data_IF_960210040687
#
_entry.id   IF_960210040687
#
_cell.length_a   1.000
_cell.length_b   1.000
_cell.length_c   1.000
_cell.angle_alpha   90.00
_cell.angle_beta   90.00
_cell.angle_gamma   90.00
#
_symmetry.space_group_name_H-M   'P 1'
#
loop_
_entity.id
_entity.type
_entity.pdbx_description
1 polymer ?
#
# COMPACT_ATOMS: atom_id res chain seq x y z
N UNK A 1 -12.63 -1.52 -4.08
CA UNK A 1 -12.38 -0.35 -4.71
C UNK A 1 -11.09 -1.17 -5.89
N UNK A 2 -11.86 -0.41 -7.31
CA UNK A 2 -11.21 -0.72 -8.48
C UNK A 2 -10.20 -0.13 -9.01
N UNK A 3 -8.78 -0.89 -8.60
CA UNK A 3 -7.27 0.28 -8.89
C UNK A 3 -6.86 -0.10 -10.79
N UNK A 4 -7.36 -1.19 -11.15
CA UNK A 4 -7.41 -1.17 -12.53
C UNK A 4 -7.80 -0.39 -13.59
N UNK A 5 -9.36 0.01 -13.14
CA UNK A 5 -10.47 1.11 -14.05
C UNK A 5 -9.62 2.36 -13.32
N UNK A 6 -8.84 2.79 -12.19
CA UNK A 6 -8.81 3.96 -11.82
C UNK A 6 -7.39 4.27 -12.45
N UNK A 7 -6.59 3.20 -12.62
CA UNK A 7 -4.95 3.30 -13.45
C UNK A 7 -5.85 3.62 -15.47
N UNK A 8 -6.32 3.08 -15.45
CA UNK A 8 -7.04 3.14 -17.10
C UNK A 8 -7.33 4.86 -16.95
N UNK A 9 -7.82 4.98 -16.11
CA UNK A 9 -9.05 6.49 -16.33
C UNK A 9 -8.01 7.50 -16.09
N UNK A 10 -6.99 7.79 -15.41
CA UNK A 10 -6.17 8.54 -15.24
C UNK A 10 -4.34 7.79 -16.51
N UNK A 11 -5.18 7.53 -17.63
CA UNK A 11 -4.07 7.28 -18.84
C UNK A 11 -3.09 6.66 -18.81
N UNK A 12 -2.79 5.71 -17.24
CA UNK A 12 -1.85 5.10 -17.48
C UNK A 12 -1.89 3.89 -17.74
N UNK A 13 -0.71 3.14 -18.67
CA UNK A 13 -0.54 2.34 -18.99
C UNK A 13 -0.56 1.03 -18.22
N UNK A 14 -1.43 0.53 -18.22
CA UNK A 14 -1.04 -0.80 -16.77
C UNK A 14 -0.19 -1.87 -17.63
N UNK A 15 -0.01 -1.86 -18.95
CA UNK A 15 1.25 -2.95 -19.35
C UNK A 15 2.83 -2.77 -18.83
N UNK A 16 2.98 -1.13 -18.48
CA UNK A 16 4.29 -1.10 -17.56
C UNK A 16 4.32 -1.55 -16.51
N UNK A 17 3.17 -2.07 -15.35
CA UNK A 17 2.87 -2.29 -14.16
C UNK A 17 4.31 -4.06 -14.09
N UNK A 18 5.41 -3.65 -13.55
CA UNK A 18 5.87 -4.85 -13.42
C UNK A 18 6.06 -5.11 -11.74
N UNK A 19 5.78 -4.47 -11.26
CA UNK A 19 5.88 -4.48 -10.03
C UNK A 19 4.48 -4.22 -9.02
N UNK A 20 4.03 -5.00 -8.31
CA UNK A 20 3.08 -5.07 -7.33
C UNK A 20 3.44 -5.32 -5.94
N UNK A 21 3.32 -4.31 -5.33
CA UNK A 21 3.02 -4.70 -3.32
C UNK A 21 1.75 -4.83 -3.05
N UNK A 22 1.66 -6.06 -2.18
CA UNK A 22 0.35 -6.14 -1.19
C UNK A 22 0.44 -6.44 0.53
N UNK A 23 0.00 -5.04 0.49
CA UNK A 23 0.26 -4.87 2.41
C UNK A 23 -0.03 -5.85 3.17
N UNK A 24 -1.60 -6.05 2.85
CA UNK A 24 -2.03 -7.33 3.83
C UNK A 24 -3.39 -8.11 2.52
N UNK A 25 -3.58 -8.89 3.20
CA UNK A 25 -4.67 -9.78 2.19
C UNK A 25 -6.22 -9.92 2.70
N UNK A 26 -6.62 -7.88 2.89
CA UNK A 26 -8.18 -7.67 2.85
C UNK A 26 -8.75 -7.58 1.51
N UNK A 27 -9.91 -8.01 1.20
CA UNK A 27 -10.42 -7.85 -0.16
C UNK A 27 -10.02 -6.87 -0.81
N UNK A 28 -10.49 -5.47 -0.50
CA UNK A 28 -9.75 -4.31 -0.76
C UNK A 28 -8.70 -3.88 -0.97
N UNK A 29 -7.80 -4.60 -0.58
CA UNK A 29 -6.50 -4.30 -1.10
C UNK A 29 -5.97 -5.40 -2.34
N UNK A 30 -7.00 -6.42 -2.73
CA UNK A 30 -6.11 -7.32 -3.54
C UNK A 30 -7.21 -7.94 -4.41
N UNK A 31 -8.28 -7.78 -4.67
CA UNK A 31 -9.53 -8.24 -5.29
C UNK A 31 -9.13 -7.75 -7.05
N UNK A 32 -8.80 -6.79 -7.07
CA UNK A 32 -8.20 -6.34 -8.39
C UNK A 32 -7.21 -7.13 -9.31
N UNK A 33 -6.40 -7.51 -8.04
CA UNK A 33 -5.46 -8.21 -9.20
C UNK A 33 -5.74 -9.59 -10.21
N UNK A 34 -6.66 -10.30 -10.31
CA UNK A 34 -6.86 -10.87 -11.59
C UNK A 34 -7.23 -10.16 -12.70
N UNK A 35 -7.53 -8.85 -12.58
CA UNK A 35 -7.80 -7.84 -13.65
C UNK A 35 -6.40 -7.37 -14.18
N UNK A 36 -6.01 -7.07 -13.21
CA UNK A 36 -4.37 -6.25 -13.78
C UNK A 36 -3.33 -7.74 -14.38
N UNK A 37 -3.79 -9.01 -13.91
CA UNK A 37 -3.09 -10.34 -14.27
C UNK A 37 -3.67 -10.37 -15.76
N UNK A 38 -4.80 -10.42 -16.27
CA UNK A 38 -5.07 -10.82 -17.25
C UNK A 38 -4.63 -9.78 -18.65
N UNK A 39 -4.63 -8.37 -17.84
CA UNK A 39 -4.14 -8.10 -18.77
C UNK A 39 -2.81 -7.74 -19.64
N UNK A 40 -2.04 -8.34 -18.10
CA UNK A 40 -0.42 -8.81 -18.43
C UNK A 40 0.17 -10.00 -18.95
N UNK A 41 -1.12 -10.54 -19.40
CA UNK A 41 -0.90 -12.19 -19.55
C UNK A 41 -0.02 -11.66 -21.47
N UNK A 42 -0.33 -10.77 -22.24
CA UNK A 42 0.18 -10.38 -23.69
C UNK A 42 1.55 -10.15 -23.57
N UNK A 43 2.04 -9.83 -22.47
CA UNK A 43 3.49 -9.23 -22.20
C UNK A 43 4.26 -9.92 -22.24
N UNK A 44 5.37 -9.50 -22.70
CA UNK A 44 6.77 -10.52 -22.37
C UNK A 44 7.43 -9.98 -21.39
N UNK A 45 7.94 -10.97 -20.47
CA UNK A 45 8.09 -10.86 -19.28
C UNK A 45 7.00 -11.19 -18.21
N UNK A 46 7.43 -11.00 -16.95
CA UNK A 46 6.94 -11.30 -15.57
C UNK A 46 6.56 -10.14 -14.66
N UNK A 47 5.53 -9.69 -14.05
CA UNK A 47 4.93 -9.03 -12.61
C UNK A 47 5.57 -10.05 -11.35
N UNK A 48 6.54 -9.09 -11.06
CA UNK A 48 6.76 -9.41 -9.69
C UNK A 48 6.14 -9.17 -8.57
N UNK A 49 5.12 -9.84 -7.78
CA UNK A 49 4.05 -9.77 -6.42
C UNK A 49 4.83 -9.76 -5.39
N UNK A 50 5.00 -8.77 -4.72
CA UNK A 50 5.90 -8.63 -3.20
C UNK A 50 4.53 -8.60 -2.44
N UNK A 51 4.87 -9.94 -0.92
CA UNK A 51 3.70 -9.68 -0.68
C UNK A 51 4.04 -10.54 0.49
N UNK A 52 2.82 -11.22 1.20
CA UNK A 52 3.07 -12.54 2.29
C UNK A 52 3.09 -13.34 2.21
N UNK A 53 4.04 -14.60 2.59
CA UNK A 53 4.52 -15.65 1.53
C UNK A 53 3.15 -17.01 1.98
N UNK A 54 3.02 -16.96 3.23
CA UNK A 54 1.70 -17.57 4.00
C UNK A 54 0.17 -17.49 3.68
N UNK A 55 0.09 -16.08 3.27
CA UNK A 55 -1.02 -15.65 2.73
C UNK A 55 -0.68 -15.53 0.93
N UNK A 56 -0.02 -15.89 0.16
CA UNK A 56 0.14 -15.75 -1.22
C UNK A 56 -0.96 -16.46 -2.06
N UNK A 57 -1.14 -18.06 -1.61
CA UNK A 57 -2.14 -18.58 -2.10
C UNK A 57 -3.06 -18.04 -2.57
N UNK A 58 -4.00 -16.91 -1.88
CA UNK A 58 -4.97 -16.31 -2.32
C UNK A 58 -5.21 -15.50 -3.65
N UNK A 59 -3.91 -15.22 -4.17
CA UNK A 59 -3.73 -15.09 -5.40
C UNK A 59 -4.04 -15.68 -6.45
N UNK A 60 -4.05 -16.82 -5.99
CA UNK A 60 -4.47 -17.99 -7.26
C UNK A 60 -5.42 -18.37 -7.00
N UNK A 61 -5.97 -18.61 -5.79
CA UNK A 61 -7.12 -19.25 -5.47
C UNK A 61 -8.52 -17.90 -5.72
N UNK A 62 -8.13 -17.16 -6.04
CA UNK A 62 -8.55 -15.74 -6.57
C UNK A 62 -8.77 -15.20 -8.38
N UNK A 63 -7.95 -16.02 -8.80
CA UNK A 63 -7.85 -15.69 -10.01
C UNK A 63 -8.21 -17.15 -10.65
N UNK A 64 -8.26 -18.19 -10.26
CA UNK A 64 -8.79 -19.77 -9.98
C UNK A 64 -10.64 -19.55 -10.20
N UNK A 65 -10.79 -18.73 -9.08
CA UNK A 65 -12.37 -18.31 -9.14
C UNK A 65 -13.19 -18.05 -9.91
N UNK A 66 -12.76 -17.00 -10.49
CA UNK A 66 -13.25 -16.00 -11.67
C UNK A 66 -12.33 -16.58 -13.11
N UNK A 67 -11.29 -16.93 -13.21
CA UNK A 67 -10.69 -17.60 -14.79
C UNK A 67 -9.77 -18.97 -14.15
N UNK A 68 -10.43 -19.92 -14.19
CA UNK A 68 -10.21 -20.97 -14.03
C UNK A 68 -8.62 -21.62 -14.80
N UNK A 69 -9.11 -21.35 -15.91
CA UNK A 69 -7.94 -21.53 -17.34
C UNK A 69 -6.93 -21.07 -17.04
N UNK A 70 -6.60 -19.69 -16.70
CA UNK A 70 -6.16 -18.49 -16.41
C UNK A 70 -4.96 -19.05 -15.03
N UNK A 71 -5.67 -19.41 -14.07
CA UNK A 71 -5.07 -20.01 -13.11
C UNK A 71 -3.67 -20.88 -13.41
N UNK A 72 -3.60 -21.79 -14.15
CA UNK A 72 -2.99 -22.80 -14.02
C UNK A 72 -1.38 -22.39 -15.09
N UNK A 73 -1.67 -21.31 -15.82
CA UNK A 73 -0.49 -21.10 -16.56
C UNK A 73 -0.08 -19.66 -16.05
N UNK A 74 -0.40 -19.22 -14.19
CA UNK A 74 -0.23 -17.64 -13.64
C UNK A 74 1.22 -17.86 -13.65
N UNK A 75 1.69 -18.48 -13.05
CA UNK A 75 2.98 -18.98 -13.11
C UNK A 75 4.35 -18.55 -13.59
N UNK A 76 3.67 -18.60 -15.11
CA UNK A 76 4.32 -17.84 -16.52
C UNK A 76 4.62 -16.55 -16.49
N UNK A 77 3.48 -16.08 -15.70
CA UNK A 77 3.27 -14.82 -16.14
C UNK A 77 3.60 -13.82 -14.84
N UNK A 78 3.51 -14.46 -13.74
CA UNK A 78 3.71 -14.13 -12.38
C UNK A 78 4.79 -14.86 -11.49
N UNK A 79 5.88 -13.46 -11.20
CA UNK A 79 6.65 -14.27 -9.94
C UNK A 79 6.76 -13.48 -8.51
N UNK A 80 6.93 -14.42 -7.39
CA UNK A 80 6.70 -13.59 -6.24
C UNK A 80 8.26 -13.80 -5.63
N UNK A 81 8.18 -12.42 -5.06
CA UNK A 81 9.23 -12.06 -3.55
C UNK A 81 8.42 -11.45 -2.35
N UNK A 82 9.10 -12.65 -1.29
CA UNK A 82 8.92 -12.70 -0.04
C UNK A 82 9.73 -11.76 0.72
N UNK A 83 10.66 -11.59 0.63
CA UNK A 83 11.66 -10.91 1.38
C UNK A 83 11.65 -9.58 2.20
N UNK A 84 12.28 -9.52 3.27
CA UNK A 84 11.91 -8.15 3.88
C UNK A 84 12.89 -7.11 3.56
N UNK A 85 13.83 -6.82 2.41
CA UNK A 85 14.37 -6.20 1.98
C UNK A 85 14.48 -6.40 -0.06
N UNK A 86 14.32 -5.86 -0.60
CA UNK A 86 14.78 -5.81 -1.97
C UNK A 86 14.61 -4.32 -2.57
N UNK A 87 14.48 -4.54 -3.94
CA UNK A 87 15.07 -3.55 -4.49
C UNK A 87 13.79 -3.30 -6.06
N UNK A 88 12.92 -2.00 -6.17
CA UNK A 88 12.37 -1.55 -7.46
C UNK A 88 12.83 -0.39 -8.12
N UNK A 89 13.99 -0.73 -9.01
CA UNK A 89 14.43 0.66 -9.95
C UNK A 89 15.56 1.19 -9.19
N UNK A 90 15.39 2.33 -8.96
CA UNK A 90 15.89 2.76 -8.18
C UNK A 90 16.26 3.18 -6.26
N UNK A 91 14.93 2.64 -6.43
CA UNK A 91 14.47 2.53 -4.75
C UNK A 91 15.38 0.77 -4.29
N UNK A 92 15.76 1.09 -2.65
CA UNK A 92 15.85 0.14 -1.99
C UNK A 92 14.77 -0.45 -0.94
N UNK A 93 14.03 -1.39 -0.91
CA UNK A 93 12.74 -1.14 -0.35
C UNK A 93 12.51 -2.29 0.87
N UNK A 94 12.17 -1.70 1.88
CA UNK A 94 11.90 -2.55 3.60
C UNK A 94 10.87 -2.97 3.54
N UNK A 95 10.23 -4.01 4.33
CA UNK A 95 8.71 -4.19 4.64
C UNK A 95 9.37 -4.20 5.70
N UNK A 96 7.98 -3.77 6.62
CA UNK A 96 7.71 -3.41 8.48
C UNK A 96 6.97 -4.03 8.36
N UNK A 97 6.95 -4.85 9.64
CA UNK A 97 5.77 -5.46 10.14
C UNK A 97 4.56 -4.05 10.81
N UNK A 98 3.58 -4.23 10.82
CA UNK A 98 2.38 -3.61 11.66
C UNK A 98 1.49 -4.39 11.79
N UNK A 99 0.67 -3.79 12.27
CA UNK A 99 -0.56 -4.34 13.48
C UNK A 99 -2.00 -3.60 12.75
N UNK A 100 -2.80 -4.86 12.38
CA UNK A 100 -3.99 -4.45 11.87
C UNK A 100 -5.31 -5.08 12.68
N UNK A 101 -4.80 -6.29 12.18
CA UNK A 101 -6.05 -7.42 12.52
C UNK A 101 -5.24 -8.51 13.06
N UNK A 102 -5.07 -9.29 14.06
CA UNK A 102 -4.71 -10.32 15.07
C UNK A 102 -4.50 -11.48 14.25
N UNK A 103 -5.30 -11.68 12.98
CA UNK A 103 -5.04 -13.11 11.96
C UNK A 103 -4.73 -12.76 10.96
N UNK A 104 -3.50 -11.35 10.54
CA UNK A 104 -3.43 -10.74 9.32
C UNK A 104 -2.35 -10.47 9.19
N UNK A 105 -1.32 -11.26 7.94
CA UNK A 105 0.16 -10.76 7.83
C UNK A 105 -0.19 -9.39 7.18
N UNK A 106 -0.15 -7.96 8.00
CA UNK A 106 0.06 -6.81 8.05
C UNK A 106 1.58 -6.32 7.63
N UNK A 107 1.97 -5.48 6.98
CA UNK A 107 2.83 -4.71 6.31
C UNK A 107 2.60 -3.16 5.85
N UNK A 108 3.87 -2.37 6.30
CA UNK A 108 4.29 -1.23 5.77
C UNK A 108 5.21 -1.39 4.95
N UNK A 109 5.61 -0.46 4.07
CA UNK A 109 7.46 -0.45 3.47
C UNK A 109 7.67 1.14 3.61
N UNK A 110 9.13 0.81 2.99
CA UNK A 110 10.19 2.19 2.68
C UNK A 110 10.63 1.87 1.64
N UNK A 111 10.32 2.62 0.70
CA UNK A 111 11.33 3.33 -0.11
C UNK A 111 12.34 4.31 -0.41
N UNK A 112 13.66 3.58 0.07
CA UNK A 112 14.55 4.45 0.15
C UNK A 112 15.53 5.01 -1.54
N UNK A 113 15.50 6.20 -1.85
CA UNK A 113 16.10 6.09 -3.43
C UNK A 113 17.77 6.64 -2.70
N UNK A 114 18.13 6.76 -1.21
CA UNK A 114 19.24 7.37 -0.98
C UNK A 114 19.33 8.96 -1.17
N UNK A 115 18.99 9.55 -1.06
CA UNK A 115 18.03 10.82 -0.14
C UNK A 115 16.90 11.35 0.08
N UNK A 116 15.73 10.64 -0.16
CA UNK A 116 14.86 10.62 0.82
C UNK A 116 13.79 9.45 0.99
N UNK A 117 13.29 9.14 1.94
CA UNK A 117 12.56 7.85 2.54
C UNK A 117 11.04 8.09 2.54
N UNK A 118 10.44 7.27 1.95
CA UNK A 118 9.17 7.61 1.66
C UNK A 118 8.45 6.39 2.56
N UNK A 119 7.82 6.32 2.94
CA UNK A 119 7.33 5.37 3.85
C UNK A 119 5.61 5.44 3.63
N UNK A 120 5.17 4.16 3.96
CA UNK A 120 3.81 3.48 3.40
C UNK A 120 3.30 2.51 4.26
N UNK A 121 2.29 3.16 5.07
CA UNK A 121 1.91 1.92 6.22
C UNK A 121 0.91 0.89 5.97
N UNK A 122 0.35 1.22 4.89
CA UNK A 122 -0.68 0.19 4.92
C UNK A 122 -2.09 0.42 5.93
N UNK A 123 -3.10 -0.39 5.88
CA UNK A 123 -3.91 -0.44 7.10
C UNK A 123 -3.09 -0.84 8.52
N UNK A 124 -3.10 0.20 8.99
CA UNK A 124 -2.66 -0.22 10.93
C UNK A 124 -3.10 0.90 11.95
N UNK A 125 -2.87 -0.26 12.95
CA UNK A 125 -2.84 0.76 14.53
C UNK A 125 -1.93 1.60 14.68
N UNK A 126 -1.65 2.21 15.71
CA UNK A 126 -0.33 2.51 16.01
C UNK A 126 0.38 1.48 17.19
N UNK A 127 0.85 1.18 16.25
CA UNK A 127 2.60 -0.07 16.57
C UNK A 127 3.84 0.75 16.77
N UNK A 128 4.44 -0.32 17.31
CA UNK A 128 5.93 -0.19 17.11
C UNK A 128 6.55 -0.16 15.38
N UNK A 129 5.37 -0.75 14.36
CA UNK A 129 6.07 -0.76 13.19
C UNK A 129 5.37 0.70 12.29
N UNK A 130 4.29 1.45 12.65
CA UNK A 130 3.96 2.42 12.24
C UNK A 130 4.94 3.38 13.03
N UNK A 131 5.69 3.23 14.35
CA UNK A 131 6.20 4.80 14.91
C UNK A 131 7.58 4.56 14.47
N UNK A 132 7.82 3.34 14.04
CA UNK A 132 9.29 3.07 13.43
C UNK A 132 9.56 3.42 11.79
N UNK A 133 8.09 3.10 11.17
CA UNK A 133 8.16 3.95 9.88
C UNK A 133 8.06 5.62 10.10
N UNK A 134 7.25 6.42 11.03
CA UNK A 134 7.18 7.92 10.64
C UNK A 134 8.80 8.45 11.56
N UNK A 135 9.48 7.73 12.38
CA UNK A 135 10.47 7.71 12.99
C UNK A 135 11.77 7.94 12.06
N UNK A 136 11.29 7.58 10.60
CA UNK A 136 12.77 7.59 9.58
C UNK A 136 12.97 8.25 8.10
N UNK A 137 11.07 7.69 8.19
CA UNK A 137 10.64 8.77 7.15
C UNK A 137 10.99 10.02 6.84
N UNK A 138 10.92 10.48 5.41
CA UNK A 138 10.87 12.03 5.09
C UNK A 138 9.29 12.53 5.31
N UNK A 139 8.66 11.25 4.41
CA UNK A 139 7.13 11.40 3.78
C UNK A 139 6.80 9.79 4.09
N UNK A 140 5.01 10.37 4.67
CA UNK A 140 4.26 8.45 5.72
C UNK A 140 3.52 8.96 4.50
N UNK A 141 3.08 8.26 3.68
CA UNK A 141 1.19 7.57 3.18
C UNK A 141 0.82 6.80 4.18
N UNK A 142 0.34 7.73 4.98
CA UNK A 142 -0.94 6.45 5.89
C UNK A 142 -2.44 6.15 5.68
N UNK A 143 -2.57 5.47 6.63
CA UNK A 143 -3.92 4.78 6.52
C UNK A 143 -4.35 6.34 7.86
N UNK A 144 -6.15 6.82 7.78
CA UNK A 144 -6.02 7.45 8.57
C UNK A 144 -7.84 7.25 8.76
N UNK A 145 -8.29 6.31 9.27
CA UNK A 145 -10.22 5.60 9.00
C UNK A 145 -10.49 6.65 9.94
N UNK A 146 -9.93 6.96 11.06
CA UNK A 146 -10.63 7.71 12.42
C UNK A 146 -10.51 9.29 12.69
N UNK A 147 -11.41 9.76 12.51
CA UNK A 147 -11.02 10.39 13.81
C UNK A 147 -10.01 10.73 15.48
N UNK A 148 -10.19 9.50 15.68
CA UNK A 148 -9.54 9.15 16.89
C UNK A 148 -9.25 7.55 16.89
N UNK A 149 -8.18 6.84 16.90
CA UNK A 149 -7.48 5.46 16.19
C UNK A 149 -8.32 4.55 17.26
N UNK A 150 -8.37 3.42 16.09
CA UNK A 150 -9.22 2.30 16.52
C UNK A 150 -7.72 1.16 16.69
N UNK A 151 -8.32 -0.09 16.82
CA UNK A 151 -7.34 -1.19 17.43
C UNK A 151 -7.01 -1.86 15.84
N UNK A 152 -7.52 -1.34 15.32
CA UNK A 152 -7.64 -1.92 13.51
C UNK A 152 -6.61 -0.78 12.90
N UNK A 153 -6.85 0.84 12.50
CA UNK A 153 -6.75 1.69 11.92
C UNK A 153 -6.55 3.00 13.07
N UNK A 154 -5.34 3.49 11.95
CA UNK A 154 -4.47 4.92 12.66
C UNK A 154 -5.89 5.94 12.96
N UNK A 155 -5.90 7.02 13.53
CA UNK A 155 -6.65 8.11 13.58
C UNK A 155 -5.74 9.20 13.62
N UNK A 156 -6.81 10.78 13.45
CA UNK A 156 -5.81 11.91 13.59
C UNK A 156 -5.10 12.13 14.75
N UNK A 157 -5.61 11.70 16.21
CA UNK A 157 -4.90 11.73 17.03
C UNK A 157 -3.48 10.89 17.16
N UNK A 158 -3.41 9.45 16.44
CA UNK A 158 -2.13 9.54 16.38
C UNK A 158 -1.24 9.57 15.44
N UNK A 159 -1.66 10.25 14.21
CA UNK A 159 -0.92 11.40 13.27
C UNK A 159 -0.35 12.22 13.93
N UNK A 160 -1.25 12.64 14.65
CA UNK A 160 -0.54 14.11 15.67
C UNK A 160 0.87 13.31 16.57
N UNK A 161 0.47 12.00 17.40
CA UNK A 161 1.55 11.05 18.02
C UNK A 161 2.64 11.22 16.85
N UNK A 162 2.59 10.66 15.70
CA UNK A 162 3.31 10.16 14.61
C UNK A 162 4.52 11.42 14.24
N UNK A 163 3.82 12.58 14.04
CA UNK A 163 4.64 13.75 13.90
C UNK A 163 6.07 14.02 14.68
N UNK A 164 5.65 13.82 16.18
CA UNK A 164 6.28 13.83 16.91
C UNK A 164 7.26 12.93 17.01
N UNK A 165 7.61 12.09 16.26
CA UNK A 165 8.77 10.77 16.17
C UNK A 165 9.76 11.60 15.35
N UNK A 166 9.59 12.45 14.35
CA UNK A 166 10.22 13.10 13.13
C UNK A 166 9.63 14.74 12.59
N UNK A 167 10.57 15.68 13.56
CA UNK A 167 10.10 17.03 12.92
C UNK A 167 10.22 17.29 11.60
N UNK A 168 11.01 16.66 10.63
CA UNK A 168 10.57 16.87 9.48
C UNK A 168 9.50 15.87 8.23
N UNK A 169 8.97 14.54 9.37
CA UNK A 169 7.88 14.43 8.81
C UNK A 169 6.42 14.99 8.52
N UNK A 170 6.67 14.88 6.77
CA UNK A 170 5.18 15.22 6.19
C UNK A 170 4.45 13.99 6.07
N UNK A 171 3.09 13.83 6.85
CA UNK A 171 1.79 12.92 6.71
C UNK A 171 0.97 13.32 5.47
N UNK A 172 0.78 11.79 4.63
CA UNK A 172 0.02 12.01 3.74
C UNK A 172 -1.25 11.31 3.76
N UNK A 173 -2.94 11.69 3.91
CA UNK A 173 -3.65 10.25 4.31
C UNK A 173 -4.07 9.81 3.29
N UNK A 174 -4.41 8.16 3.28
CA UNK A 174 -5.28 7.82 2.71
C UNK A 174 -6.38 6.75 3.31
N UNK A 175 -7.04 5.99 2.73
CA UNK A 175 -8.16 5.21 3.31
C UNK A 175 -8.89 5.54 4.30
N UNK A 176 -9.53 6.61 4.16
CA UNK A 176 -9.87 7.59 5.26
C UNK A 176 -12.02 8.05 4.88
N UNK A 177 -12.07 7.88 5.88
CA UNK A 177 -13.79 7.99 6.23
C UNK A 177 -14.20 9.32 5.54
N UNK A 178 -15.23 9.72 5.29
CA UNK A 178 -15.50 10.93 4.85
C UNK A 178 -15.49 12.04 6.02
N UNK A 179 -15.97 11.81 7.19
CA UNK A 179 -15.72 12.39 8.08
C UNK A 179 -14.10 13.06 8.55
N UNK A 180 -13.04 12.31 8.54
CA UNK A 180 -11.81 12.60 8.77
C UNK A 180 -11.32 12.96 7.27
N UNK A 181 -12.31 12.96 6.20
CA UNK A 181 -12.11 13.90 4.97
C UNK A 181 -12.00 15.68 5.43
N UNK A 182 -13.07 15.05 5.98
CA UNK A 182 -14.28 16.87 5.85
C UNK A 182 -13.37 17.38 6.85
N UNK A 183 -12.71 17.10 7.87
CA UNK A 183 -12.42 17.10 9.57
C UNK A 183 -10.77 17.69 9.09
N UNK A 184 -10.11 16.93 7.93
CA UNK A 184 -8.47 17.74 7.65
C UNK A 184 -8.60 18.67 6.75
N UNK A 185 -9.65 18.56 6.01
CA UNK A 185 -9.66 19.95 5.25
C UNK A 185 -9.87 21.23 5.53
N UNK A 186 -11.16 21.26 6.57
CA UNK A 186 -11.35 22.42 7.58
C UNK A 186 -10.33 23.01 8.12
N UNK A 187 -9.53 21.38 8.89
CA UNK A 187 -8.50 21.87 10.06
C UNK A 187 -7.09 22.65 9.64
N UNK A 188 -6.99 21.73 8.43
CA UNK A 188 -5.87 21.82 7.60
C UNK A 188 -4.57 21.74 8.47
N UNK A 189 -4.11 20.41 9.22
CA UNK A 189 -3.39 20.50 10.12
C UNK A 189 -2.13 20.49 9.68
N UNK A 190 -1.23 20.97 10.18
CA UNK A 190 0.67 21.40 9.59
C UNK A 190 0.86 19.96 9.50
N UNK A 191 1.77 19.88 8.21
CA UNK A 191 2.44 18.82 7.90
C UNK A 191 1.07 17.17 7.64
N UNK A 192 0.12 17.53 7.65
CA UNK A 192 -0.71 16.48 7.50
C UNK A 192 -1.98 16.31 6.07
N UNK A 193 -1.54 16.22 5.30
CA UNK A 193 -2.43 16.22 3.75
C UNK A 193 -3.12 15.73 3.63
N UNK A 194 -4.99 14.83 3.37
CA UNK A 194 -5.49 14.34 2.85
C UNK A 194 -5.34 14.23 1.52
N UNK A 195 -5.35 12.70 0.85
CA UNK A 195 -4.96 12.39 -0.52
C UNK A 195 -5.93 12.58 -1.27
N UNK A 196 -6.40 12.85 -2.68
CA UNK A 196 -7.41 12.73 -3.02
C UNK A 196 -7.36 11.92 -4.25
N UNK A 197 -8.49 11.04 -4.69
CA UNK A 197 -8.25 10.12 -5.60
C UNK A 197 -7.49 11.15 -7.01
N UNK A 198 -6.39 10.41 -7.27
CA UNK A 198 -5.71 10.86 -8.93
C UNK A 198 -5.19 12.17 -8.76
N UNK A 199 -4.94 12.01 -7.41
CA UNK A 199 -3.62 13.31 -7.41
C UNK A 199 -1.95 12.76 -7.00
N UNK A 200 -1.77 13.49 -8.31
CA UNK A 200 -0.05 13.54 -7.90
C UNK A 200 1.05 14.29 -7.00
N UNK A 201 1.53 13.80 -6.62
CA UNK A 201 2.33 14.93 -5.80
C UNK A 201 3.98 14.69 -6.34
N UNK A 202 4.45 15.95 -6.24
CA UNK A 202 6.00 15.67 -6.40
C UNK A 202 6.68 15.91 -4.95
N UNK A 203 6.91 15.32 -4.59
CA UNK A 203 8.42 15.22 -3.80
C UNK A 203 9.80 15.05 -3.82
#
# INVERSE_FOLDING_TARGET
MVHVKKLMSMKKDIHEIRNVIITHFHADHYFDFPFLYLNQMSDEGKTTVYCDKDESYKLYDLVKLGFPHRADIMNEHISYNFENEFKIGKYKVKKVRVEHQEMINCYGYIFDDGNKKIGFTGDSNLCDGSIYLASICDYLISDCSYIEGKKSHLGIDNLLELLNKNSNLKIFTSHMNDDVREYLNKEKIDRIKPLNDFEEINL
#
